data_IF_821190369587
#
_entry.id   IF_821190369587
#
_cell.length_a   1.000
_cell.length_b   1.000
_cell.length_c   1.000
_cell.angle_alpha   90.00
_cell.angle_beta   90.00
_cell.angle_gamma   90.00
#
_symmetry.space_group_name_H-M   'P 1'
#
loop_
_entity.id
_entity.type
_entity.pdbx_description
1 polymer ?
#
# COMPACT_ATOMS: atom_id res chain seq x y z
N UNK A 1 -2.74 21.97 24.41
CA UNK A 1 -3.57 21.61 23.50
C UNK A 1 -3.33 21.67 22.66
N UNK A 2 -3.96 20.63 21.68
CA UNK A 2 -3.60 19.66 20.61
C UNK A 2 -3.61 20.34 19.74
N UNK A 3 -2.75 19.85 18.07
CA UNK A 3 -3.05 20.50 17.02
C UNK A 3 -3.08 19.64 16.08
N UNK A 4 -4.55 19.04 16.26
CA UNK A 4 -4.99 17.94 15.70
C UNK A 4 -5.66 18.88 14.33
N UNK A 5 -5.79 18.80 13.29
CA UNK A 5 -6.41 18.92 12.13
C UNK A 5 -7.94 18.59 11.68
N UNK A 6 -8.81 18.97 11.85
CA UNK A 6 -10.33 18.40 11.20
C UNK A 6 -10.43 17.66 10.41
N UNK A 7 -11.68 16.63 10.13
CA UNK A 7 -11.72 16.13 8.72
C UNK A 7 -12.51 16.36 7.52
N UNK A 8 -12.43 17.68 7.61
CA UNK A 8 -12.40 18.67 6.49
C UNK A 8 -11.49 18.97 5.51
N UNK A 9 -10.31 19.38 6.32
CA UNK A 9 -8.69 19.60 5.94
C UNK A 9 -8.24 18.53 5.58
N UNK A 10 -8.58 17.71 6.47
CA UNK A 10 -7.56 15.82 6.26
C UNK A 10 -8.41 15.30 4.41
N UNK A 11 -9.36 15.18 4.47
CA UNK A 11 -10.31 15.22 3.55
C UNK A 11 -10.20 16.23 2.02
N UNK A 12 -10.34 17.01 2.11
CA UNK A 12 -9.74 18.37 0.85
C UNK A 12 -8.26 18.12 0.54
N UNK A 13 -7.15 17.83 1.55
CA UNK A 13 -5.90 17.42 1.00
C UNK A 13 -6.31 16.14 0.37
N UNK A 14 -6.47 15.24 1.02
CA UNK A 14 -6.44 13.93 0.30
C UNK A 14 -7.01 14.01 -1.16
N UNK A 15 -7.95 14.52 -1.44
CA UNK A 15 -8.35 14.62 -3.08
C UNK A 15 -7.53 15.31 -3.35
N UNK A 16 -6.57 16.43 -3.16
CA UNK A 16 -5.52 17.38 -4.14
C UNK A 16 -4.32 16.40 -4.48
N UNK A 17 -3.93 15.30 -3.21
CA UNK A 17 -2.99 14.47 -3.35
C UNK A 17 -3.51 13.71 -4.44
N UNK A 18 -4.48 12.54 -4.21
CA UNK A 18 -5.08 11.93 -5.35
C UNK A 18 -5.11 12.33 -7.12
N UNK A 19 -5.38 13.78 -7.13
CA UNK A 19 -5.75 14.27 -8.61
C UNK A 19 -4.25 14.87 -8.86
N UNK A 20 -3.76 15.63 -8.53
CA UNK A 20 -2.52 16.23 -8.78
C UNK A 20 -0.87 16.01 -8.57
N UNK A 21 -0.79 14.98 -7.74
CA UNK A 21 0.41 14.01 -7.78
C UNK A 21 1.78 14.78 -8.39
N UNK A 22 1.40 14.51 -9.30
CA UNK A 22 2.56 14.97 -10.14
C UNK A 22 3.58 16.46 -10.05
N UNK A 23 2.34 17.22 -9.61
CA UNK A 23 2.84 18.55 -9.80
C UNK A 23 3.19 19.02 -7.78
N UNK A 24 3.08 18.34 -7.41
CA UNK A 24 3.36 18.08 -5.55
C UNK A 24 4.75 18.42 -5.36
N UNK A 25 5.25 19.12 -4.28
CA UNK A 25 6.31 19.17 -3.70
C UNK A 25 6.64 18.87 -2.40
N UNK A 26 7.92 18.57 -1.83
CA UNK A 26 7.79 19.24 0.14
C UNK A 26 7.68 20.22 0.09
N UNK A 27 7.94 21.31 -0.46
CA UNK A 27 8.07 22.72 0.16
C UNK A 27 6.59 23.12 0.57
N UNK A 28 6.35 24.13 1.92
CA UNK A 28 5.59 24.47 1.97
C UNK A 28 5.12 25.63 0.69
N UNK A 29 5.30 26.19 0.46
CA UNK A 29 5.28 27.64 -0.04
C UNK A 29 5.00 27.34 -1.45
N UNK A 30 5.17 26.17 -2.19
CA UNK A 30 4.88 25.84 -3.53
C UNK A 30 3.78 25.20 -3.17
N UNK A 31 3.65 24.37 -2.67
CA UNK A 31 2.32 23.49 -2.05
C UNK A 31 1.00 24.56 -2.13
N UNK A 32 1.44 25.66 -1.35
CA UNK A 32 -0.05 26.64 -0.74
C UNK A 32 0.00 27.16 -1.80
N UNK A 33 0.92 27.55 -2.81
CA UNK A 33 0.39 28.60 -4.40
C UNK A 33 -0.59 27.50 -4.91
N UNK A 34 -0.21 26.16 -5.44
CA UNK A 34 -0.67 25.39 -6.06
C UNK A 34 -2.30 25.19 -5.73
N UNK A 35 -2.47 24.36 -4.16
CA UNK A 35 -3.19 24.69 -3.34
C UNK A 35 -4.74 25.55 -3.73
N UNK A 36 -4.25 27.32 -3.90
CA UNK A 36 -4.74 28.16 -4.21
C UNK A 36 -4.98 28.39 -5.72
N UNK A 37 -4.35 27.41 -6.65
CA UNK A 37 -5.07 27.33 -8.18
C UNK A 37 -5.77 26.54 -8.56
N UNK A 38 -5.52 25.30 -7.68
CA UNK A 38 -6.57 24.10 -7.52
C UNK A 38 -7.63 23.89 -6.91
N UNK A 39 -7.66 24.77 -6.01
CA UNK A 39 -9.13 25.18 -5.11
C UNK A 39 -9.45 26.29 -4.74
N UNK A 40 -10.63 26.80 -5.35
CA UNK A 40 -11.51 27.74 -4.33
C UNK A 40 -11.12 28.35 -3.09
N UNK A 41 -10.54 28.70 -2.17
CA UNK A 41 -10.58 28.43 -0.85
C UNK A 41 -10.91 30.24 -0.25
N UNK A 42 -11.96 30.49 0.16
CA UNK A 42 -12.25 31.97 0.64
C UNK A 42 -11.18 32.06 2.13
N UNK A 43 -10.72 31.21 2.45
CA UNK A 43 -9.76 31.15 3.74
C UNK A 43 -8.70 31.15 3.89
N UNK A 44 -7.63 32.12 4.37
CA UNK A 44 -6.04 32.07 4.24
C UNK A 44 -5.76 30.71 5.45
N UNK A 45 -6.55 30.99 6.46
CA UNK A 45 -5.95 30.02 7.61
C UNK A 45 -6.45 28.49 6.95
N UNK A 46 -7.66 28.19 6.56
CA UNK A 46 -7.77 27.29 6.15
C UNK A 46 -7.19 26.71 4.76
N UNK A 47 -6.72 27.83 3.81
CA UNK A 47 -5.59 27.22 2.73
C UNK A 47 -4.38 26.44 3.50
N UNK A 48 -3.96 27.68 4.37
CA UNK A 48 -2.68 27.42 5.27
C UNK A 48 -2.92 25.69 5.85
N UNK A 49 -3.98 25.62 6.20
CA UNK A 49 -3.97 23.89 6.60
C UNK A 49 -3.94 22.96 5.79
N UNK A 50 -4.43 23.42 4.88
CA UNK A 50 -4.74 22.42 3.89
C UNK A 50 -3.52 22.10 3.33
N UNK A 51 -2.89 23.28 2.77
CA UNK A 51 -0.98 23.03 2.01
C UNK A 51 -0.18 22.23 3.41
N UNK A 52 -0.33 22.41 4.25
CA UNK A 52 0.49 22.07 5.44
C UNK A 52 0.11 20.49 6.02
N UNK A 53 -1.23 20.19 5.68
CA UNK A 53 -1.19 18.79 5.51
C UNK A 53 -1.36 17.69 4.33
N UNK A 54 -1.02 18.52 2.70
CA UNK A 54 -0.25 17.95 2.11
C UNK A 54 0.95 17.77 1.83
N UNK A 55 1.78 18.89 2.29
CA UNK A 55 3.03 18.31 2.59
C UNK A 55 3.33 17.18 2.52
N UNK A 56 2.72 17.07 4.26
CA UNK A 56 2.73 16.04 5.33
C UNK A 56 2.02 14.35 4.80
N UNK A 57 1.52 14.22 3.45
CA UNK A 57 0.67 13.45 2.25
C UNK A 57 2.26 13.04 2.01
N UNK A 58 2.49 13.78 1.32
CA UNK A 58 3.49 13.91 0.19
C UNK A 58 4.67 12.96 0.22
N UNK A 59 5.19 13.48 1.80
CA UNK A 59 6.11 12.93 2.49
C UNK A 59 6.21 11.19 3.11
N UNK A 60 4.92 11.13 3.41
CA UNK A 60 4.47 9.46 3.53
C UNK A 60 3.97 8.51 2.86
N UNK A 61 3.80 9.71 1.66
CA UNK A 61 3.54 8.69 0.25
C UNK A 61 5.19 8.27 -0.38
N UNK A 62 6.16 9.10 -0.06
CA UNK A 62 7.56 8.34 -0.03
C UNK A 62 7.68 7.19 0.39
N UNK A 63 7.31 7.16 2.03
CA UNK A 63 8.10 6.53 2.91
C UNK A 63 6.78 4.73 2.98
N UNK A 64 6.17 5.41 1.94
CA UNK A 64 4.72 3.96 1.33
C UNK A 64 3.61 4.57 1.35
N UNK A 65 2.98 3.16 1.32
CA UNK A 65 1.65 3.66 0.79
C UNK A 65 0.85 3.98 1.59
N UNK A 66 -0.19 5.24 1.13
CA UNK A 66 -1.04 5.97 2.65
C UNK A 66 -2.39 5.19 2.46
N UNK A 67 -3.21 5.30 3.61
CA UNK A 67 -4.65 4.24 3.25
C UNK A 67 -5.10 5.77 3.11
N UNK A 68 -5.99 5.21 1.37
CA UNK A 68 -7.67 6.08 1.44
C UNK A 68 -6.49 7.24 0.82
N UNK A 69 -5.78 7.31 -0.26
CA UNK A 69 -5.53 7.65 -1.56
C UNK A 69 -5.24 6.59 -2.42
N UNK A 70 -5.63 7.03 -3.78
CA UNK A 70 -4.94 5.82 -4.92
C UNK A 70 -4.45 6.59 -5.62
N UNK A 71 -3.19 6.47 -5.47
CA UNK A 71 -2.13 6.75 -6.88
C UNK A 71 -1.86 5.47 -7.72
N UNK A 72 -2.49 6.05 -8.85
CA UNK A 72 -1.80 5.13 -10.37
C UNK A 72 -0.34 4.73 -10.26
N UNK A 73 0.25 5.34 -9.94
CA UNK A 73 2.21 5.09 -9.49
C UNK A 73 1.97 3.52 -8.40
N UNK A 74 1.09 3.66 -7.84
CA UNK A 74 0.89 2.32 -6.32
C UNK A 74 -0.08 1.47 -7.00
N UNK A 75 -0.84 1.46 -8.14
CA UNK A 75 -1.81 0.46 -8.88
C UNK A 75 -0.66 -0.34 -9.63
N UNK A 76 0.01 0.23 -10.43
CA UNK A 76 0.78 -0.26 -10.83
C UNK A 76 2.04 -1.11 -10.43
N UNK A 77 2.61 -0.63 -9.04
CA UNK A 77 3.37 -1.62 -8.48
C UNK A 77 2.68 -2.40 -7.31
N UNK A 78 1.36 -2.55 -7.24
CA UNK A 78 0.42 -3.33 -6.90
C UNK A 78 0.03 -4.53 -7.52
N UNK A 79 0.15 -4.52 -8.98
CA UNK A 79 -0.55 -5.65 -9.84
C UNK A 79 1.16 -6.37 -9.72
N UNK A 80 2.26 -5.79 -9.19
CA UNK A 80 3.44 -6.94 -9.42
C UNK A 80 3.03 -8.50 -7.90
N UNK A 81 2.48 -8.80 -7.55
CA UNK A 81 2.14 -9.42 -6.40
C UNK A 81 1.06 -10.43 -7.07
N UNK A 82 1.51 -10.81 -7.93
CA UNK A 82 1.01 -12.20 -8.99
C UNK A 82 1.47 -12.92 -9.39
N UNK A 83 2.82 -13.06 -9.53
CA UNK A 83 3.91 -14.54 -9.66
C UNK A 83 4.46 -14.70 -8.16
N UNK A 84 3.61 -14.86 -7.31
CA UNK A 84 4.29 -15.67 -6.31
C UNK A 84 4.72 -17.51 -7.19
N UNK A 85 5.62 -17.49 -7.72
CA UNK A 85 5.87 -18.22 -8.71
C UNK A 85 6.08 -19.65 -7.89
N UNK A 86 5.11 -20.51 -8.41
CA UNK A 86 5.05 -21.91 -7.58
C UNK A 86 6.67 -22.28 -7.00
N UNK A 87 7.64 -22.14 -7.52
CA UNK A 87 9.21 -22.27 -6.99
C UNK A 87 8.88 -22.14 -5.20
N UNK A 88 8.39 -20.95 -5.14
CA UNK A 88 8.05 -20.77 -3.84
C UNK A 88 7.08 -21.66 -2.47
N UNK A 89 6.14 -22.29 -3.72
CA UNK A 89 4.88 -22.64 -2.77
C UNK A 89 6.35 -24.23 -1.58
N UNK A 90 5.46 -24.27 -0.63
CA UNK A 90 6.26 -25.52 0.07
C UNK A 90 5.99 -26.81 -0.37
N UNK A 91 5.52 -26.76 -1.31
CA UNK A 91 4.98 -28.09 -2.14
C UNK A 91 6.46 -28.06 -3.54
N UNK A 92 7.06 -27.33 -4.15
CA UNK A 92 7.72 -27.26 -5.05
C UNK A 92 9.55 -27.26 -3.98
N UNK A 93 9.50 -26.41 -2.77
CA UNK A 93 10.70 -26.23 -2.30
C UNK A 93 11.33 -27.45 -1.50
N UNK A 94 10.46 -28.30 -1.23
CA UNK A 94 10.92 -30.15 -0.99
C UNK A 94 10.78 -30.70 -2.17
N UNK A 95 11.76 -30.66 -3.31
CA UNK A 95 12.33 -32.08 -3.49
C UNK A 95 12.69 -32.91 -2.12
N UNK A 96 12.49 -32.44 -1.13
CA UNK A 96 13.43 -33.18 0.05
C UNK A 96 12.14 -33.91 0.58
N UNK A 97 12.54 -35.43 0.86
CA UNK A 97 11.87 -36.28 1.28
C UNK A 97 11.51 -36.04 2.51
N UNK A 98 9.72 -35.91 3.22
CA UNK A 98 9.21 -35.98 3.71
C UNK A 98 9.41 -37.17 4.56
N UNK A 99 9.56 -36.69 6.06
CA UNK A 99 9.48 -37.99 6.85
C UNK A 99 8.25 -37.82 7.24
N UNK A 100 8.01 -39.18 6.68
CA UNK A 100 6.65 -39.85 6.78
C UNK A 100 6.15 -40.80 7.95
N UNK A 101 5.09 -40.77 8.67
CA UNK A 101 5.57 -41.50 10.26
C UNK A 101 4.48 -42.19 9.57
N UNK A 102 5.16 -43.82 10.50
CA UNK A 102 4.45 -44.87 10.51
C UNK A 102 2.58 -44.84 10.16
N UNK A 103 2.65 -44.33 11.23
CA UNK A 103 0.95 -44.25 10.90
C UNK A 103 0.15 -43.61 9.41
N UNK A 104 1.14 -42.82 8.91
CA UNK A 104 0.94 -42.24 7.83
C UNK A 104 1.05 -43.42 6.08
N UNK A 105 1.77 -43.90 6.59
CA UNK A 105 2.51 -45.01 5.84
C UNK A 105 1.22 -46.34 5.61
N UNK A 106 0.83 -46.47 6.57
CA UNK A 106 -0.45 -47.30 6.70
C UNK A 106 -1.77 -46.71 6.70
N UNK A 107 -1.98 -45.70 6.78
CA UNK A 107 -3.15 -44.68 5.89
C UNK A 107 -3.18 -44.65 4.17
N UNK A 108 -1.26 -44.84 3.58
CA UNK A 108 -1.62 -44.51 2.10
C UNK A 108 -1.70 -45.75 1.74
N UNK A 109 -1.36 -47.14 2.63
CA UNK A 109 -1.82 -48.45 1.65
C UNK A 109 -2.91 -49.02 1.99
N UNK A 110 -4.00 -48.59 3.10
CA UNK A 110 -5.21 -48.41 2.70
C UNK A 110 -5.92 -48.02 1.99
N UNK A 111 -5.43 -47.03 1.61
CA UNK A 111 -6.02 -46.15 0.37
C UNK A 111 -5.71 -46.18 -0.83
N UNK A 112 -4.47 -47.25 -0.85
CA UNK A 112 -3.92 -48.11 -2.35
C UNK A 112 -3.30 -47.12 -3.30
N UNK A 113 -2.61 -45.98 -2.71
CA UNK A 113 -2.05 -44.91 -3.20
C UNK A 113 -0.29 -46.02 -2.95
N UNK A 114 0.52 -45.22 -3.86
CA UNK A 114 1.99 -45.45 -3.61
C UNK A 114 2.56 -44.41 -3.04
N UNK A 115 3.67 -44.97 -2.15
CA UNK A 115 4.71 -44.71 -1.31
C UNK A 115 5.19 -43.60 -2.16
N UNK A 116 5.60 -42.11 -1.74
CA UNK A 116 6.68 -41.13 -3.33
C UNK A 116 7.63 -41.52 -2.57
N UNK A 117 8.38 -42.09 -1.69
CA UNK A 117 9.48 -42.48 -1.30
C UNK A 117 10.57 -43.67 -1.57
N UNK A 118 9.40 -44.36 -1.60
CA UNK A 118 9.92 -46.19 -1.93
C UNK A 118 9.87 -46.42 -3.20
#
# INVERSE_FOLDING_TARGET
MGRVRNRLVKRSARKIVEKHYDYLCHDFQTNKQLVSHVAEIQGKRLRNQIAGYVTRLVKRVECGPVRGICLRIHEKERNIPENISLENSVLFRHRQRFRIDDDTKEMLKILGLPNPYE
#
